data_IF_135298513001
#
_entry.id   IF_135298513001
#
_cell.length_a   1.000
_cell.length_b   1.000
_cell.length_c   1.000
_cell.angle_alpha   90.00
_cell.angle_beta   90.00
_cell.angle_gamma   90.00
#
_symmetry.space_group_name_H-M   'P 1'
#
loop_
_entity.id
_entity.type
_entity.pdbx_description
1 polymer ?
#
# COMPACT_ATOMS: atom_id res chain seq x y z
N UNK A 1 0.62 -26.64 -22.98
CA UNK A 1 -0.73 -25.84 -22.80
C UNK A 1 -0.46 -24.76 -22.11
N UNK A 2 0.04 -23.32 -23.00
CA UNK A 2 0.21 -22.13 -21.83
C UNK A 2 -1.42 -21.55 -21.70
N UNK A 3 -2.02 -21.85 -20.53
CA UNK A 3 -3.07 -20.94 -19.81
C UNK A 3 -2.40 -19.86 -19.38
N UNK A 4 -3.06 -18.79 -20.90
CA UNK A 4 -2.57 -17.34 -20.43
C UNK A 4 -3.39 -17.17 -19.77
N UNK A 5 -3.57 -16.85 -18.19
CA UNK A 5 -4.45 -16.28 -17.35
C UNK A 5 -4.21 -13.99 -17.57
N UNK A 6 -5.24 -14.33 -17.98
CA UNK A 6 -4.72 -12.06 -18.53
C UNK A 6 -4.26 -11.70 -16.84
N UNK A 7 -2.69 -11.81 -16.65
CA UNK A 7 -2.57 -11.06 -14.75
C UNK A 7 -2.53 -9.07 -15.25
N UNK A 8 -3.46 -8.99 -14.44
CA UNK A 8 -3.40 -7.74 -14.25
C UNK A 8 -2.23 -7.08 -13.99
N UNK A 9 -1.79 -6.01 -14.57
CA UNK A 9 -0.43 -5.57 -14.31
C UNK A 9 -0.27 -4.22 -13.53
N UNK A 10 -1.25 -3.59 -13.54
CA UNK A 10 -1.10 -1.92 -12.69
C UNK A 10 -3.03 -1.66 -12.99
N UNK A 11 -3.47 -1.11 -11.87
CA UNK A 11 -4.60 -0.13 -12.18
C UNK A 11 -4.61 1.07 -12.45
N UNK A 12 -5.50 1.77 -13.05
CA UNK A 12 -5.51 3.14 -13.93
C UNK A 12 -6.90 3.38 -13.47
N UNK A 13 -7.16 4.88 -13.48
CA UNK A 13 -8.01 5.70 -13.24
C UNK A 13 -8.48 6.72 -13.80
N UNK A 14 -9.52 6.90 -14.52
CA UNK A 14 -9.28 7.71 -15.47
C UNK A 14 -9.91 9.39 -14.76
N UNK A 15 -10.50 8.89 -13.83
CA UNK A 15 -9.97 10.63 -12.89
C UNK A 15 -8.91 11.35 -12.82
N UNK A 16 -7.90 10.46 -12.60
CA UNK A 16 -6.09 10.60 -12.31
C UNK A 16 -5.32 9.81 -13.61
N UNK A 17 -5.73 10.59 -14.59
CA UNK A 17 -4.85 9.73 -15.80
C UNK A 17 -3.07 9.70 -15.62
N UNK A 18 -3.01 10.81 -14.75
CA UNK A 18 -1.38 10.47 -14.42
C UNK A 18 -0.76 10.00 -13.47
N UNK A 19 -1.43 8.81 -12.75
CA UNK A 19 -0.57 7.62 -11.74
C UNK A 19 -1.45 6.39 -12.62
N UNK A 20 -0.44 5.68 -12.49
CA UNK A 20 -0.06 4.38 -12.61
C UNK A 20 -0.12 3.38 -11.48
N UNK A 21 -1.08 2.68 -10.51
CA UNK A 21 -0.88 1.55 -9.56
C UNK A 21 -1.03 0.30 -9.60
N UNK A 22 0.79 0.08 -10.04
CA UNK A 22 0.95 -1.51 -9.66
C UNK A 22 0.45 -2.26 -9.26
N UNK A 23 0.03 -3.54 -9.80
CA UNK A 23 -0.46 -4.38 -8.90
C UNK A 23 0.62 -5.40 -8.09
N UNK A 24 1.15 -5.76 -7.00
CA UNK A 24 2.05 -6.12 -6.06
C UNK A 24 2.47 -7.40 -6.99
N UNK A 25 1.84 -8.49 -7.60
CA UNK A 25 2.00 -9.76 -8.06
C UNK A 25 2.44 -9.69 -9.30
N UNK A 26 2.53 -8.06 -10.00
CA UNK A 26 3.33 -8.11 -11.00
C UNK A 26 4.74 -7.55 -10.91
N UNK A 27 5.60 -7.38 -9.60
CA UNK A 27 6.99 -6.94 -9.34
C UNK A 27 7.83 -8.10 -9.03
N UNK A 28 8.56 -8.87 -9.91
CA UNK A 28 9.20 -9.86 -9.82
C UNK A 28 10.26 -9.79 -9.23
N UNK A 29 10.99 -8.99 -8.44
CA UNK A 29 12.14 -8.81 -7.78
C UNK A 29 11.99 -8.33 -6.43
N UNK A 30 12.63 -9.16 -5.35
CA UNK A 30 12.55 -9.19 -4.18
C UNK A 30 12.42 -7.69 -3.68
N UNK A 31 11.35 -7.63 -2.89
CA UNK A 31 11.13 -6.04 -2.46
C UNK A 31 11.77 -6.02 -0.69
N UNK A 32 12.52 -4.95 -0.35
CA UNK A 32 12.76 -4.63 0.91
C UNK A 32 11.76 -4.47 1.62
N UNK A 33 11.94 -4.68 3.12
CA UNK A 33 11.02 -4.98 4.40
C UNK A 33 11.10 -3.39 4.07
N UNK A 34 9.62 -2.75 4.17
CA UNK A 34 9.39 -1.45 4.46
C UNK A 34 9.91 -0.98 5.75
N UNK A 35 10.04 0.35 5.89
CA UNK A 35 10.67 1.19 7.30
C UNK A 35 9.75 1.50 8.29
N UNK A 36 8.50 1.56 7.43
CA UNK A 36 7.64 2.12 8.23
C UNK A 36 6.20 1.54 7.53
N UNK A 37 5.25 1.15 8.43
CA UNK A 37 3.77 0.34 7.82
C UNK A 37 2.82 1.48 8.11
N UNK A 38 1.52 1.33 7.27
CA UNK A 38 0.67 2.15 7.60
C UNK A 38 -0.48 0.73 7.87
N UNK A 39 -1.33 1.29 8.84
CA UNK A 39 -2.38 0.10 8.77
C UNK A 39 -3.58 1.26 8.08
N UNK A 40 -4.31 1.46 7.60
CA UNK A 40 -5.62 2.44 7.35
C UNK A 40 -6.89 1.56 7.10
N UNK A 41 -7.98 2.42 7.24
CA UNK A 41 -9.11 2.08 7.42
C UNK A 41 -9.39 0.97 8.09
N UNK A 42 -9.38 0.38 9.89
CA UNK A 42 -9.57 -0.63 10.08
C UNK A 42 -10.62 -0.60 10.85
N UNK A 43 -11.41 0.67 10.69
CA UNK A 43 -12.89 0.73 10.80
C UNK A 43 -13.59 -0.56 10.36
N UNK A 44 -13.29 -0.63 9.28
CA UNK A 44 -13.85 -1.48 7.46
C UNK A 44 -13.22 -3.40 7.63
N UNK A 45 -12.55 -2.94 8.50
CA UNK A 45 -11.52 -4.53 8.68
C UNK A 45 -12.42 -5.39 9.12
N UNK A 46 -12.61 -6.99 8.62
CA UNK A 46 -13.33 -7.82 9.13
C UNK A 46 -12.33 -8.40 10.25
N UNK A 47 -13.47 -9.02 11.13
CA UNK A 47 -12.82 -9.70 12.60
C UNK A 47 -11.30 -10.25 12.55
N UNK A 48 -11.61 -11.01 11.50
CA UNK A 48 -10.95 -12.22 11.66
C UNK A 48 -9.64 -11.50 10.71
N UNK A 49 -9.06 -10.33 10.55
CA UNK A 49 -8.08 -10.10 9.98
C UNK A 49 -7.03 -9.43 11.20
N UNK A 50 -5.91 -10.10 11.38
CA UNK A 50 -5.24 -9.75 12.48
C UNK A 50 -4.23 -8.53 11.95
N UNK A 51 -3.86 -7.75 12.91
CA UNK A 51 -3.29 -6.35 12.22
C UNK A 51 -2.38 -6.37 13.98
N UNK A 52 -0.96 -6.26 13.28
CA UNK A 52 0.43 -6.05 14.27
C UNK A 52 0.11 -5.06 15.46
N UNK A 53 0.30 -4.83 16.63
CA UNK A 53 0.27 -4.19 17.90
C UNK A 53 0.63 -2.68 17.63
N UNK A 54 0.34 -1.51 17.76
CA UNK A 54 0.80 -0.05 17.94
C UNK A 54 1.88 0.20 18.42
N UNK A 55 2.51 -0.51 19.22
CA UNK A 55 3.35 -0.48 20.33
C UNK A 55 4.69 -1.39 19.45
N UNK A 56 4.57 -1.79 18.51
CA UNK A 56 5.72 -2.23 17.84
C UNK A 56 6.43 -1.07 17.05
N UNK A 57 7.57 -0.69 17.03
CA UNK A 57 8.52 0.21 16.48
C UNK A 57 8.14 0.18 14.94
N UNK A 58 7.35 1.19 14.73
CA UNK A 58 7.36 1.70 13.07
C UNK A 58 5.94 0.58 12.16
N UNK A 59 5.21 0.23 13.64
CA UNK A 59 3.41 -0.15 13.08
C UNK A 59 2.29 0.96 13.29
N UNK A 60 2.00 1.91 12.38
CA UNK A 60 1.14 2.66 12.96
C UNK A 60 -0.09 1.92 12.21
N UNK A 61 -1.44 2.68 13.48
CA UNK A 61 -2.75 2.23 12.79
C UNK A 61 -3.61 3.21 13.00
N UNK A 62 -4.58 3.56 11.90
CA UNK A 62 -5.74 4.30 11.83
C UNK A 62 -7.17 3.34 11.56
N UNK A 63 -8.19 3.65 12.18
CA UNK A 63 -9.37 3.79 12.19
C UNK A 63 -9.86 3.79 10.39
N UNK A 64 -9.38 5.51 9.86
CA UNK A 64 -9.67 5.65 8.88
C UNK A 64 -8.18 6.31 7.93
N UNK A 65 -8.38 6.75 6.86
CA UNK A 65 -7.47 8.02 6.17
C UNK A 65 -6.35 8.27 7.29
N UNK A 66 -5.60 8.28 7.02
CA UNK A 66 -4.10 9.05 7.67
C UNK A 66 -4.69 11.10 7.60
N UNK A 67 -4.55 11.94 8.39
CA UNK A 67 -4.33 13.40 7.50
C UNK A 67 -3.42 13.54 7.01
N UNK A 68 -2.25 12.79 6.96
CA UNK A 68 -1.16 13.30 6.03
C UNK A 68 -1.24 12.18 4.46
N UNK A 69 -1.48 12.60 3.23
CA UNK A 69 -1.43 11.51 2.29
C UNK A 69 0.19 11.30 1.86
N UNK A 70 -0.22 10.29 1.01
CA UNK A 70 0.88 9.61 0.66
C UNK A 70 2.14 10.40 0.37
N UNK A 71 1.73 11.42 -0.52
CA UNK A 71 3.00 12.27 -1.45
C UNK A 71 3.81 12.88 -0.02
N UNK A 72 3.13 13.68 1.08
CA UNK A 72 3.40 14.53 1.61
C UNK A 72 4.24 13.52 3.12
N UNK A 73 3.65 12.24 2.84
CA UNK A 73 4.41 11.25 3.82
C UNK A 73 6.10 10.86 3.43
N UNK A 74 6.06 11.13 1.80
CA UNK A 74 7.23 10.55 1.13
C UNK A 74 8.44 11.91 1.25
N UNK A 75 7.68 13.04 1.18
CA UNK A 75 8.27 14.60 0.72
C UNK A 75 8.70 14.39 2.61
N UNK A 76 8.03 14.15 3.99
CA UNK A 76 8.76 14.42 5.14
C UNK A 76 9.99 13.35 5.43
N UNK A 77 9.74 12.27 4.61
CA UNK A 77 11.04 11.34 4.99
C UNK A 77 12.12 11.45 3.89
N UNK A 78 11.88 11.91 3.10
CA UNK A 78 13.38 12.76 2.17
C UNK A 78 13.47 11.10 1.16
N UNK A 79 11.97 10.78 0.85
CA UNK A 79 11.92 9.26 0.14
C UNK A 79 11.42 9.69 -1.32
N UNK A 80 11.32 10.83 -1.94
CA UNK A 80 10.74 10.90 -3.58
C UNK A 80 12.16 10.83 -4.15
N UNK A 81 11.43 9.79 -5.14
CA UNK A 81 12.48 9.04 -6.30
C UNK A 81 13.29 10.38 -7.09
#
# INVERSE_FOLDING_TARGET
MSCLVPTVTYHRCPKYPAYIYPVASAIDTPLPVPAERNHILLDSKEPWVIVPPDAAKHEHQFKQYPDEGIEEWHKKRKLEA
#
